data_IF_246652048197
#
_entry.id   IF_246652048197
#
_cell.length_a   1.000
_cell.length_b   1.000
_cell.length_c   1.000
_cell.angle_alpha   90.00
_cell.angle_beta   90.00
_cell.angle_gamma   90.00
#
_symmetry.space_group_name_H-M   'P 1'
#
loop_
_entity.id
_entity.type
_entity.pdbx_description
1 polymer ?
#
# COMPACT_ATOMS: atom_id res chain seq x y z
N UNK A 1 -5.89 70.97 -15.19
CA UNK A 1 -5.02 69.36 -15.06
C UNK A 1 -6.37 68.56 -14.12
N UNK A 2 -6.62 67.72 -14.89
CA UNK A 2 -7.94 66.92 -14.71
C UNK A 2 -7.61 66.33 -13.54
N UNK A 3 -7.95 66.10 -12.26
CA UNK A 3 -7.77 64.75 -11.60
C UNK A 3 -8.55 63.82 -11.60
N UNK A 4 -7.82 63.07 -11.75
CA UNK A 4 -8.68 61.34 -12.13
C UNK A 4 -8.80 60.87 -11.04
N UNK A 5 -10.46 60.64 -11.10
CA UNK A 5 -11.19 59.42 -10.13
C UNK A 5 -10.14 58.63 -9.77
N UNK A 6 -10.03 58.23 -8.46
CA UNK A 6 -9.50 57.33 -7.93
C UNK A 6 -11.12 55.97 -8.48
N UNK A 7 -10.85 54.51 -8.48
CA UNK A 7 -11.50 53.95 -8.03
C UNK A 7 -11.87 53.41 -6.50
N UNK A 8 -12.67 54.31 -5.78
CA UNK A 8 -12.78 53.94 -4.53
C UNK A 8 -13.57 52.82 -4.86
N UNK A 9 -13.08 51.16 -4.24
CA UNK A 9 -14.08 50.26 -4.29
C UNK A 9 -13.24 49.38 -3.02
N UNK A 10 -12.97 49.74 -1.96
CA UNK A 10 -13.30 48.85 -0.93
C UNK A 10 -14.08 48.96 -0.30
N UNK A 11 -14.54 47.85 -0.59
CA UNK A 11 -15.90 47.46 0.72
C UNK A 11 -14.88 47.51 1.99
N UNK A 12 -15.49 48.00 3.17
CA UNK A 12 -14.37 47.84 4.68
C UNK A 12 -15.07 46.53 4.72
N UNK A 13 -13.92 46.11 5.76
CA UNK A 13 -14.39 44.73 6.78
C UNK A 13 -16.07 45.10 7.17
N UNK A 14 -16.68 43.70 7.06
CA UNK A 14 -18.13 43.46 7.55
C UNK A 14 -18.15 44.19 8.88
N UNK A 15 -18.63 45.23 9.26
CA UNK A 15 -18.36 45.59 10.79
C UNK A 15 -18.82 44.53 11.74
N UNK A 16 -18.05 43.88 12.64
CA UNK A 16 -18.28 42.80 13.88
C UNK A 16 -17.32 41.60 13.52
N UNK A 17 -17.20 41.34 12.43
CA UNK A 17 -16.09 40.65 12.17
C UNK A 17 -14.68 40.45 12.97
N UNK A 18 -13.59 39.73 13.21
CA UNK A 18 -12.67 39.92 13.38
C UNK A 18 -11.62 39.15 12.03
N UNK A 19 -10.47 39.58 12.34
CA UNK A 19 -9.94 39.11 10.54
C UNK A 19 -9.52 37.43 11.00
N UNK A 20 -9.37 36.97 12.07
CA UNK A 20 -9.45 35.91 12.07
C UNK A 20 -10.32 34.76 11.91
N UNK A 21 -11.79 35.41 11.75
CA UNK A 21 -13.11 35.15 11.01
C UNK A 21 -13.12 35.16 9.82
N UNK A 22 -12.92 36.48 9.05
CA UNK A 22 -12.72 36.49 8.24
C UNK A 22 -11.33 35.72 7.08
N UNK A 23 -11.07 35.34 8.04
CA UNK A 23 -9.73 34.35 7.32
C UNK A 23 -9.92 32.98 7.01
N UNK A 24 -11.06 32.58 8.23
CA UNK A 24 -11.79 30.83 8.48
C UNK A 24 -13.07 30.96 7.85
N UNK A 25 -13.52 32.11 7.26
CA UNK A 25 -14.61 32.24 5.93
C UNK A 25 -13.86 31.87 4.57
N UNK A 26 -12.98 32.73 4.57
CA UNK A 26 -12.48 32.56 3.41
C UNK A 26 -11.20 31.89 2.45
N UNK A 27 -11.24 31.12 3.66
CA UNK A 27 -10.11 29.85 3.44
C UNK A 27 -9.92 28.94 2.58
N UNK A 28 -9.15 29.15 1.56
CA UNK A 28 -9.21 28.17 0.39
C UNK A 28 -8.11 27.38 0.61
N UNK A 29 -8.25 25.85 0.74
CA UNK A 29 -7.11 25.18 0.66
C UNK A 29 -6.02 24.65 -0.45
N UNK A 30 -6.45 25.33 -1.76
CA UNK A 30 -5.61 25.55 -3.11
C UNK A 30 -6.52 27.00 -3.49
N UNK A 31 -5.51 28.39 -3.47
CA UNK A 31 -6.04 29.32 -3.85
C UNK A 31 -5.03 28.74 -5.55
N UNK A 32 -5.84 28.84 -6.86
CA UNK A 32 -5.23 28.94 -8.25
C UNK A 32 -5.19 29.61 -8.59
N UNK A 33 -3.33 30.00 -9.01
CA UNK A 33 -3.16 31.27 -8.85
C UNK A 33 -3.63 32.18 -10.71
N UNK A 34 -4.70 31.68 -11.15
CA UNK A 34 -5.11 31.80 -12.00
C UNK A 34 -6.60 32.74 -12.40
N UNK A 35 -6.57 33.39 -10.97
CA UNK A 35 -7.82 34.23 -10.68
C UNK A 35 -7.53 35.70 -9.82
N UNK A 36 -5.81 35.64 -10.09
CA UNK A 36 -5.00 37.31 -9.92
C UNK A 36 -5.78 38.44 -10.73
N UNK A 37 -6.69 37.93 -12.06
CA UNK A 37 -6.67 39.04 -12.52
C UNK A 37 -8.40 39.38 -12.48
N UNK A 38 -9.22 39.07 -11.08
CA UNK A 38 -10.48 39.31 -10.93
C UNK A 38 -10.46 40.14 -9.42
N UNK A 39 -11.36 41.41 -9.45
CA UNK A 39 -11.54 42.40 -8.23
C UNK A 39 -11.84 41.29 -7.59
N UNK A 40 -10.95 40.93 -6.49
CA UNK A 40 -11.19 40.39 -5.64
C UNK A 40 -11.46 41.05 -4.20
N UNK A 41 -12.97 40.47 -3.28
CA UNK A 41 -13.16 41.88 -1.96
C UNK A 41 -11.75 41.66 -0.85
N UNK A 42 -12.34 42.87 -0.18
CA UNK A 42 -11.06 42.82 1.05
C UNK A 42 -10.40 41.71 1.77
N UNK A 43 -11.84 40.80 1.84
CA UNK A 43 -11.55 39.59 2.56
C UNK A 43 -10.81 38.61 2.12
N UNK A 44 -11.07 38.28 0.71
CA UNK A 44 -10.40 37.57 -0.12
C UNK A 44 -8.94 37.53 -0.13
N UNK A 45 -8.65 39.45 -0.61
CA UNK A 45 -7.00 39.66 -0.95
C UNK A 45 -6.53 39.81 0.70
N UNK A 46 -7.20 39.62 1.92
CA UNK A 46 -6.45 39.35 3.49
C UNK A 46 -6.17 37.97 3.40
N UNK A 47 -7.43 36.84 2.95
CA UNK A 47 -6.66 35.53 2.87
C UNK A 47 -5.97 35.14 1.82
N UNK A 48 -5.56 35.90 0.73
CA UNK A 48 -4.38 35.64 -0.29
C UNK A 48 -3.22 35.85 0.31
N UNK A 49 -2.98 36.80 1.04
CA UNK A 49 -2.12 37.76 1.37
C UNK A 49 -1.73 36.40 2.62
N UNK A 50 -2.77 35.64 3.66
CA UNK A 50 -2.17 35.07 4.56
C UNK A 50 -1.92 34.21 3.45
N UNK A 51 -2.34 33.42 2.51
CA UNK A 51 -1.98 32.06 1.90
C UNK A 51 -0.62 32.10 1.37
N UNK A 52 -0.27 33.12 0.95
CA UNK A 52 0.70 33.26 0.04
C UNK A 52 2.23 33.47 1.62
N UNK A 53 2.09 33.79 2.35
CA UNK A 53 3.05 33.64 3.84
C UNK A 53 3.40 32.26 4.11
N UNK A 54 2.23 31.17 3.97
CA UNK A 54 2.40 29.85 4.65
C UNK A 54 3.62 28.81 3.60
N UNK A 55 4.33 28.47 3.92
CA UNK A 55 4.87 27.49 4.10
C UNK A 55 4.27 26.44 3.30
N UNK A 56 3.92 25.99 2.54
CA UNK A 56 3.08 24.24 1.75
C UNK A 56 3.54 23.89 0.79
N UNK A 57 4.90 24.22 0.29
CA UNK A 57 5.79 22.97 -0.09
C UNK A 57 5.72 21.51 0.19
N UNK A 58 5.91 20.96 1.59
CA UNK A 58 6.40 19.79 1.73
C UNK A 58 5.41 19.95 3.50
N UNK A 59 4.66 19.07 3.20
CA UNK A 59 3.88 17.97 4.65
C UNK A 59 4.82 17.13 5.64
N UNK A 60 4.62 16.74 6.25
CA UNK A 60 4.55 15.98 7.57
C UNK A 60 3.85 14.95 7.65
N UNK A 61 4.18 13.82 8.34
CA UNK A 61 3.38 12.79 8.45
C UNK A 61 3.60 11.90 9.87
N UNK A 62 2.57 10.96 10.05
CA UNK A 62 2.54 10.29 11.07
C UNK A 62 2.30 8.96 10.11
N UNK A 63 3.15 8.05 10.57
CA UNK A 63 3.24 6.61 10.07
C UNK A 63 2.65 5.53 11.15
N UNK A 64 2.41 5.94 12.30
CA UNK A 64 1.99 4.80 13.48
C UNK A 64 1.51 4.07 12.84
N UNK A 65 0.02 4.26 11.94
CA UNK A 65 -0.59 3.33 12.19
C UNK A 65 -0.57 2.81 10.46
N UNK A 66 0.46 2.60 9.76
CA UNK A 66 0.95 2.08 8.30
C UNK A 66 1.03 0.50 8.36
N UNK A 67 0.63 0.01 9.36
CA UNK A 67 0.36 -1.89 8.78
C UNK A 67 -1.27 -1.41 8.46
N UNK A 68 -2.29 -0.99 9.34
CA UNK A 68 -3.56 -1.06 8.65
C UNK A 68 -3.86 -0.15 7.25
N UNK A 69 -2.42 0.19 6.65
CA UNK A 69 -3.00 1.37 5.94
C UNK A 69 -3.26 2.85 5.82
N UNK A 70 -3.21 3.21 7.12
CA UNK A 70 -4.08 4.90 7.18
C UNK A 70 -2.49 5.55 7.68
N UNK A 71 -2.68 6.81 7.59
CA UNK A 71 -1.90 7.43 8.01
C UNK A 71 -2.25 8.63 7.70
N UNK A 72 -1.25 9.76 8.69
CA UNK A 72 -1.89 11.26 8.56
C UNK A 72 -1.05 12.41 7.82
N UNK A 73 -1.68 13.27 7.03
CA UNK A 73 -0.74 14.32 6.54
C UNK A 73 -1.39 15.75 7.66
N UNK A 74 -0.07 16.37 7.51
CA UNK A 74 -0.34 17.77 7.94
C UNK A 74 1.03 19.00 7.41
N UNK A 75 0.12 20.53 7.32
CA UNK A 75 1.56 20.82 7.01
C UNK A 75 2.43 21.37 8.26
N UNK A 76 3.54 22.16 8.12
CA UNK A 76 4.69 21.93 8.89
C UNK A 76 4.30 23.36 9.65
N UNK A 77 4.72 23.09 10.92
CA UNK A 77 4.75 24.77 11.95
C UNK A 77 5.87 25.12 11.73
N UNK A 78 5.89 26.22 11.98
CA UNK A 78 6.56 27.33 11.86
C UNK A 78 8.39 26.81 12.88
N UNK A 79 7.99 26.40 13.71
CA UNK A 79 8.81 25.86 14.06
C UNK A 79 9.73 24.63 13.38
N UNK A 80 9.22 23.76 12.69
CA UNK A 80 9.54 22.77 11.63
C UNK A 80 9.95 23.12 10.61
N UNK A 81 9.54 24.48 9.92
CA UNK A 81 10.16 25.34 8.75
C UNK A 81 11.21 25.88 9.19
N UNK A 82 11.33 26.27 10.44
CA UNK A 82 12.81 27.26 10.19
C UNK A 82 14.15 26.50 10.58
N UNK A 83 13.17 24.96 11.50
CA UNK A 83 14.68 23.86 11.91
C UNK A 83 14.72 23.05 10.59
N UNK A 84 13.88 23.18 9.14
CA UNK A 84 14.22 22.84 7.96
C UNK A 84 13.62 20.80 7.97
N UNK A 85 13.03 20.36 8.88
CA UNK A 85 12.09 19.15 9.56
C UNK A 85 11.11 19.28 8.42
N UNK A 86 11.19 17.84 8.00
CA UNK A 86 10.17 17.74 6.65
C UNK A 86 10.76 17.86 5.47
N UNK A 87 12.05 18.80 5.33
CA UNK A 87 12.25 19.04 4.13
C UNK A 87 13.77 18.62 3.81
N UNK A 88 15.29 18.76 4.56
CA UNK A 88 16.20 18.42 4.90
C UNK A 88 15.91 17.36 5.74
N UNK A 89 15.22 16.59 6.73
CA UNK A 89 14.95 15.31 7.46
C UNK A 89 13.79 14.89 7.02
N UNK A 90 14.05 13.65 7.78
CA UNK A 90 12.49 12.54 7.47
C UNK A 90 10.93 13.39 8.02
N UNK A 91 10.26 13.44 6.81
CA UNK A 91 8.84 13.50 7.47
C UNK A 91 8.18 13.14 8.01
N UNK A 92 8.27 11.95 8.51
CA UNK A 92 7.46 11.37 9.43
C UNK A 92 8.39 11.50 11.29
N UNK A 93 6.95 12.41 11.63
CA UNK A 93 7.21 12.86 12.90
C UNK A 93 7.47 11.56 13.72
N UNK A 94 7.11 10.65 14.00
CA UNK A 94 7.50 9.36 14.65
C UNK A 94 9.10 9.10 14.17
N UNK A 95 9.68 9.26 13.58
CA UNK A 95 11.13 9.28 12.52
C UNK A 95 12.20 9.64 13.46
N UNK A 96 13.27 8.85 14.06
CA UNK A 96 14.67 9.54 14.59
C UNK A 96 15.29 10.33 13.93
N UNK A 97 14.92 10.35 12.89
CA UNK A 97 15.57 11.22 11.63
C UNK A 97 14.73 12.56 11.14
N UNK A 98 13.99 12.80 12.26
CA UNK A 98 13.11 13.96 11.57
C UNK A 98 13.52 15.25 12.43
N UNK A 99 14.25 15.17 14.03
CA UNK A 99 14.85 15.92 14.31
C UNK A 99 16.13 15.14 14.44
N UNK A 100 17.40 16.11 13.61
CA UNK A 100 18.51 15.19 13.65
C UNK A 100 19.55 15.35 14.69
N UNK A 101 19.38 16.45 15.48
CA UNK A 101 20.00 16.95 16.83
C UNK A 101 21.77 16.70 16.33
N UNK A 102 21.89 17.53 15.44
CA UNK A 102 23.71 17.09 14.66
C UNK A 102 23.58 15.97 14.42
N UNK A 103 23.08 14.90 13.98
CA UNK A 103 23.33 13.60 13.61
C UNK A 103 23.07 13.99 11.66
N UNK A 104 24.05 12.84 11.50
CA UNK A 104 24.03 13.04 9.63
C UNK A 104 22.63 12.14 8.83
N UNK A 105 22.04 13.39 7.98
CA UNK A 105 20.26 12.66 7.68
C UNK A 105 20.83 11.52 6.86
N UNK A 106 20.51 10.40 6.96
CA UNK A 106 20.05 9.28 6.23
C UNK A 106 19.45 10.45 4.88
N UNK A 107 19.89 8.65 3.89
CA UNK A 107 19.25 9.34 2.33
C UNK A 107 17.77 9.56 2.29
N UNK A 108 17.46 10.43 1.72
CA UNK A 108 15.49 11.36 1.62
C UNK A 108 15.08 11.11 0.21
N UNK A 109 13.92 10.35 0.54
CA UNK A 109 13.14 10.17 -0.92
C UNK A 109 12.16 11.81 -0.99
N UNK A 110 12.17 12.58 -1.86
CA UNK A 110 10.63 12.91 -2.08
C UNK A 110 10.01 12.61 -2.92
N UNK A 111 8.42 12.54 -2.60
CA UNK A 111 7.49 11.70 -2.93
C UNK A 111 6.02 12.86 -3.17
N UNK A 112 5.12 12.61 -4.03
CA UNK A 112 4.10 13.24 -3.88
C UNK A 112 2.65 12.21 -3.20
N UNK A 113 2.22 12.62 -2.53
CA UNK A 113 0.89 11.96 -1.75
C UNK A 113 -0.24 12.18 -2.30
N UNK A 114 -1.39 11.46 -2.76
CA UNK A 114 -2.50 11.60 -2.85
C UNK A 114 -3.20 12.21 -1.59
N UNK A 115 -3.94 13.42 -1.91
CA UNK A 115 -4.76 14.21 -0.38
C UNK A 115 -6.56 14.33 -0.89
N UNK A 116 -6.93 13.61 -0.14
CA UNK A 116 -8.53 13.96 -0.34
C UNK A 116 -9.02 15.27 0.99
N UNK A 117 -9.96 15.77 0.09
CA UNK A 117 -10.19 17.12 1.46
C UNK A 117 -11.61 17.44 0.72
N UNK A 118 -12.22 17.94 1.74
CA UNK A 118 -13.68 18.51 1.59
C UNK A 118 -13.22 19.74 1.53
N UNK A 119 -13.42 20.76 0.44
CA UNK A 119 -14.03 22.33 0.84
C UNK A 119 -15.50 22.90 0.17
N UNK A 120 -16.11 23.83 1.03
CA UNK A 120 -17.21 23.80 0.63
C UNK A 120 -17.99 22.99 0.19
N UNK A 121 -18.16 21.99 0.76
CA UNK A 121 -19.09 20.95 0.32
C UNK A 121 -18.45 19.92 -0.84
N UNK A 122 -17.40 20.10 -1.39
CA UNK A 122 -16.87 19.94 -3.00
C UNK A 122 -15.92 18.61 -1.95
N UNK A 123 -15.59 17.43 -2.52
CA UNK A 123 -14.71 16.69 -2.81
C UNK A 123 -13.68 17.19 -3.72
N UNK A 124 -12.60 17.12 -3.10
CA UNK A 124 -11.08 17.69 -4.16
C UNK A 124 -10.08 16.62 -3.86
N UNK A 125 -9.27 16.77 -4.53
CA UNK A 125 -7.93 16.41 -4.60
C UNK A 125 -7.02 17.08 -4.73
N UNK A 126 -5.59 16.65 -3.92
CA UNK A 126 -4.43 17.10 -4.26
C UNK A 126 -2.97 16.29 -3.75
N UNK A 127 -1.94 16.42 -4.76
CA UNK A 127 -0.98 16.09 -4.60
C UNK A 127 0.09 16.96 -3.32
N UNK A 128 0.20 16.39 -2.85
CA UNK A 128 1.15 16.81 -1.55
C UNK A 128 2.66 15.99 -1.35
N UNK A 129 3.79 17.18 -1.76
CA UNK A 129 5.21 16.44 -1.09
C UNK A 129 5.03 16.33 0.03
N UNK A 130 5.73 15.35 0.58
CA UNK A 130 6.32 14.62 1.69
C UNK A 130 8.10 14.32 1.61
N UNK A 131 8.82 14.35 2.25
CA UNK A 131 10.27 13.86 2.42
C UNK A 131 10.25 12.59 2.99
N UNK A 132 10.77 11.12 2.57
CA UNK A 132 10.69 10.12 3.71
C UNK A 132 12.41 9.88 3.73
N UNK A 133 12.94 8.70 4.45
CA UNK A 133 13.89 8.44 4.81
C UNK A 133 13.51 6.64 3.91
N UNK A 134 14.43 6.18 3.60
CA UNK A 134 14.45 4.87 2.91
C UNK A 134 13.51 3.67 3.58
N UNK A 135 13.86 3.48 5.30
CA UNK A 135 13.03 2.93 6.44
C UNK A 135 11.53 3.43 6.34
N UNK A 136 11.16 5.02 6.60
CA UNK A 136 9.71 5.17 6.59
C UNK A 136 9.16 4.99 4.66
N UNK A 137 9.63 4.98 4.03
CA UNK A 137 9.02 5.25 2.42
C UNK A 137 8.80 3.30 2.76
N UNK A 138 9.52 2.78 3.44
CA UNK A 138 9.13 1.09 3.15
C UNK A 138 7.70 1.05 4.19
N UNK A 139 7.78 1.74 5.17
CA UNK A 139 6.23 1.63 5.90
C UNK A 139 4.81 1.97 5.00
N UNK A 140 5.56 3.25 4.14
CA UNK A 140 3.87 3.88 3.58
C UNK A 140 3.46 3.07 2.45
N UNK A 141 4.54 2.44 2.08
CA UNK A 141 4.25 1.23 0.91
C UNK A 141 4.15 0.00 1.61
N UNK A 142 3.68 -0.41 2.71
CA UNK A 142 3.49 -1.83 3.08
C UNK A 142 2.27 -2.50 2.68
N UNK A 143 1.11 -1.40 3.15
CA UNK A 143 -0.03 -2.06 2.61
C UNK A 143 -0.19 -2.72 1.38
N UNK A 144 0.39 -1.96 0.18
CA UNK A 144 0.57 -1.62 -1.06
C UNK A 144 1.58 -2.99 -1.37
N UNK A 145 2.40 -3.52 -1.03
CA UNK A 145 3.31 -4.46 -0.86
C UNK A 145 2.37 -5.66 -0.27
N UNK A 146 2.29 -5.31 0.95
CA UNK A 146 1.61 -6.81 1.32
C UNK A 146 -0.42 -7.39 0.24
N UNK A 147 -0.51 -6.12 -0.40
CA UNK A 147 -1.52 -6.98 -1.38
C UNK A 147 -1.38 -7.64 -2.40
N UNK A 148 -0.14 -7.42 -2.66
CA UNK A 148 0.85 -7.33 -4.27
C UNK A 148 1.31 -8.86 -3.95
N UNK A 149 1.64 -9.78 -2.59
CA UNK A 149 2.44 -10.55 -1.79
C UNK A 149 0.88 -11.70 -2.24
N UNK A 150 0.10 -11.19 -1.56
CA UNK A 150 -1.26 -11.82 -0.86
C UNK A 150 -1.97 -12.42 -2.62
N UNK A 151 -1.74 -11.32 -3.79
CA UNK A 151 -2.47 -11.34 -4.93
C UNK A 151 -1.89 -12.34 -5.85
N UNK A 152 0.29 -12.43 -5.25
CA UNK A 152 0.73 -13.55 -6.34
C UNK A 152 0.62 -14.76 -5.59
N UNK A 153 0.16 -14.66 -4.12
CA UNK A 153 0.12 -16.02 -3.26
C UNK A 153 -1.05 -17.00 -3.97
N UNK A 154 -2.27 -16.36 -4.50
CA UNK A 154 -3.04 -17.01 -4.59
C UNK A 154 -3.57 -17.40 -6.11
N UNK A 155 -2.38 -16.50 -7.26
CA UNK A 155 -2.17 -17.12 -8.62
C UNK A 155 -1.30 -18.11 -8.74
N UNK A 156 -0.74 -18.34 -7.60
CA UNK A 156 0.11 -19.66 -7.89
C UNK A 156 -0.49 -20.60 -7.23
N UNK A 157 -1.10 -20.53 -6.19
CA UNK A 157 -2.16 -21.85 -5.79
C UNK A 157 -3.42 -22.21 -6.97
N UNK A 158 -3.86 -21.37 -7.54
CA UNK A 158 -4.65 -21.66 -9.04
C UNK A 158 -4.35 -22.01 -9.81
N UNK A 159 -3.17 -22.45 -10.16
CA UNK A 159 -1.85 -22.45 -11.19
C UNK A 159 -1.29 -23.70 -10.84
N UNK A 160 -0.99 -24.22 -9.78
CA UNK A 160 -1.04 -25.53 -9.14
C UNK A 160 -2.16 -26.61 -9.06
N UNK A 161 -3.54 -25.75 -8.80
CA UNK A 161 -4.62 -26.68 -9.17
C UNK A 161 -5.16 -27.39 -10.31
N UNK A 162 -4.78 -26.40 -11.36
CA UNK A 162 -4.88 -26.64 -13.15
C UNK A 162 -3.62 -28.13 -13.71
N UNK A 163 -3.21 -28.55 -13.03
CA UNK A 163 -1.94 -29.82 -13.45
C UNK A 163 -2.97 -31.09 -13.62
N UNK A 164 -4.02 -31.18 -14.57
CA UNK A 164 -4.03 -32.63 -14.37
C UNK A 164 -3.03 -33.83 -14.72
N UNK A 165 -3.11 -34.88 -13.90
CA UNK A 165 -2.21 -35.96 -13.06
C UNK A 165 -1.64 -36.92 -14.84
N UNK A 166 -0.83 -35.84 -15.72
CA UNK A 166 -0.45 -36.81 -17.04
C UNK A 166 0.43 -37.69 -16.60
N UNK A 167 0.72 -38.17 -14.89
CA UNK A 167 1.70 -39.08 -14.71
C UNK A 167 1.11 -40.36 -14.66
N UNK A 168 -0.12 -40.48 -14.12
CA UNK A 168 -0.37 -42.23 -14.57
C UNK A 168 -1.12 -42.61 -15.49
N UNK A 169 -0.84 -41.78 -16.80
CA UNK A 169 -0.81 -42.91 -18.08
C UNK A 169 0.10 -43.12 -18.68
N UNK A 170 1.41 -43.00 -18.41
CA UNK A 170 2.21 -43.09 -18.59
C UNK A 170 2.61 -44.56 -18.16
N UNK A 171 2.29 -44.93 -16.80
CA UNK A 171 2.91 -45.94 -16.34
C UNK A 171 1.65 -47.52 -16.85
N UNK A 172 0.42 -47.01 -17.54
CA UNK A 172 -0.65 -47.53 -18.08
C UNK A 172 -0.28 -48.12 -19.27
N UNK A 173 0.43 -47.02 -20.28
CA UNK A 173 0.62 -47.11 -21.38
C UNK A 173 1.31 -48.30 -21.76
N UNK A 174 2.53 -48.24 -20.56
CA UNK A 174 3.72 -48.92 -20.39
C UNK A 174 3.37 -50.48 -20.20
N UNK A 175 2.10 -50.81 -19.17
CA UNK A 175 1.70 -51.97 -18.99
C UNK A 175 1.06 -53.15 -20.00
N UNK A 176 0.39 -51.99 -20.67
CA UNK A 176 -0.45 -52.87 -21.98
C UNK A 176 0.52 -53.08 -23.06
N UNK A 177 1.16 -52.30 -23.70
CA UNK A 177 2.39 -52.78 -24.25
C UNK A 177 3.34 -53.68 -24.34
N UNK A 178 3.33 -54.45 -22.91
CA UNK A 178 4.34 -55.58 -22.46
C UNK A 178 3.13 -56.50 -22.05
N UNK A 179 1.72 -56.02 -22.50
CA UNK A 179 0.74 -57.77 -22.70
C UNK A 179 0.66 -57.86 -24.06
N UNK A 180 0.44 -57.18 -24.51
CA UNK A 180 0.16 -57.54 -26.33
C UNK A 180 1.36 -58.09 -27.21
N UNK A 181 2.84 -57.73 -26.74
CA UNK A 181 4.00 -58.75 -27.44
C UNK A 181 4.00 -60.02 -26.61
N UNK A 182 3.26 -60.00 -25.55
CA UNK A 182 3.10 -61.51 -24.76
C UNK A 182 2.34 -63.01 -25.53
N UNK A 183 1.06 -62.48 -26.29
CA UNK A 183 -0.02 -63.14 -26.99
C UNK A 183 0.06 -63.22 -28.12
N UNK A 184 1.52 -63.21 -28.88
CA UNK A 184 2.04 -63.43 -30.30
C UNK A 184 2.90 -64.24 -30.23
N UNK A 185 3.21 -65.26 -28.75
CA UNK A 185 3.96 -66.71 -29.19
C UNK A 185 3.62 -67.39 -28.76
N UNK A 186 2.43 -67.88 -29.03
CA UNK A 186 2.10 -69.20 -27.74
C UNK A 186 1.06 -69.64 -28.87
N UNK A 187 1.41 -70.29 -30.17
CA UNK A 187 0.04 -70.98 -30.85
C UNK A 187 1.42 -72.00 -31.54
N UNK A 188 1.74 -72.65 -30.47
CA UNK A 188 2.02 -74.57 -31.18
C UNK A 188 2.26 -75.46 -30.01
N UNK A 189 1.01 -76.24 -30.00
CA UNK A 189 1.03 -77.65 -29.44
C UNK A 189 0.73 -77.62 -27.71
N UNK A 190 0.03 -78.92 -28.18
CA UNK A 190 -0.58 -79.51 -26.83
C UNK A 190 0.45 -80.71 -26.48
N UNK A 191 0.05 -81.30 -25.22
CA UNK A 191 -1.15 -81.17 -24.04
C UNK A 191 -0.01 -82.29 -23.03
N UNK A 192 -0.91 -81.98 -21.89
CA UNK A 192 -1.52 -83.36 -20.39
C UNK A 192 -0.96 -83.17 -19.02
N UNK A 193 -1.93 -83.16 -18.19
CA UNK A 193 -2.23 -83.36 -16.68
C UNK A 193 -1.84 -82.50 -15.92
N UNK A 194 -2.59 -82.40 -15.24
CA UNK A 194 -3.38 -83.36 -13.53
C UNK A 194 -2.06 -82.53 -12.66
N UNK A 195 -2.07 -82.22 -11.07
CA UNK A 195 -3.62 -82.23 -10.42
C UNK A 195 -2.98 -80.71 -9.43
N UNK A 196 -3.56 -79.90 -8.88
CA UNK A 196 -4.88 -79.98 -8.11
C UNK A 196 -3.92 -80.03 -6.50
N UNK A 197 -4.33 -79.25 -5.80
CA UNK A 197 -4.16 -78.76 -4.29
C UNK A 197 -3.24 -77.33 -3.79
N UNK A 198 -4.28 -76.05 -3.59
CA UNK A 198 -5.38 -76.12 -2.22
C UNK A 198 -4.51 -75.53 -0.92
N UNK A 199 -5.22 -74.46 -0.40
CA UNK A 199 -5.16 -73.66 1.08
C UNK A 199 -3.85 -72.57 1.29
N UNK A 200 -3.39 -71.98 2.00
CA UNK A 200 -4.28 -71.42 2.78
C UNK A 200 -4.42 -69.77 2.95
N UNK A 201 -4.99 -68.77 3.24
CA UNK A 201 -5.23 -67.76 4.32
C UNK A 201 -4.29 -67.97 5.63
N UNK A 202 -3.99 -66.75 5.87
CA UNK A 202 -4.70 -65.78 7.18
C UNK A 202 -3.72 -64.50 7.37
N UNK A 203 -3.82 -63.40 7.85
CA UNK A 203 -3.47 -62.05 8.17
C UNK A 203 -2.65 -61.60 9.10
N UNK A 204 -1.80 -60.89 9.15
CA UNK A 204 -1.11 -59.86 10.16
C UNK A 204 -2.16 -59.28 11.23
N UNK A 205 -1.69 -59.10 12.69
CA UNK A 205 -2.08 -58.40 13.98
C UNK A 205 -1.49 -57.13 13.48
N UNK A 206 -2.39 -55.97 14.10
CA UNK A 206 -2.28 -54.94 14.44
C UNK A 206 -2.13 -54.77 16.00
N UNK A 207 -2.28 -53.61 16.82
CA UNK A 207 -2.47 -52.96 17.46
C UNK A 207 -1.18 -52.94 19.08
N UNK A 208 -0.26 -51.87 19.10
CA UNK A 208 -0.77 -50.63 20.18
C UNK A 208 -0.41 -51.03 21.60
N UNK A 209 -0.40 -49.67 22.39
CA UNK A 209 0.74 -48.71 22.58
C UNK A 209 0.76 -48.93 24.43
N UNK A 210 1.81 -47.55 24.16
CA UNK A 210 1.65 -46.92 25.77
C UNK A 210 3.09 -47.52 26.59
N UNK A 211 3.75 -46.16 27.52
CA UNK A 211 3.39 -45.13 28.23
C UNK A 211 4.61 -44.57 28.34
N UNK A 212 5.09 -43.26 28.51
CA UNK A 212 5.22 -42.33 29.87
C UNK A 212 6.13 -43.06 30.48
N UNK A 213 7.13 -41.93 31.36
CA UNK A 213 7.31 -41.00 31.78
C UNK A 213 9.09 -41.05 32.23
N UNK A 214 9.45 -39.54 32.80
CA UNK A 214 11.10 -38.76 32.74
C UNK A 214 11.98 -38.83 33.43
N UNK A 215 13.13 -37.79 33.47
CA UNK A 215 13.36 -37.20 34.49
C UNK A 215 14.90 -37.42 34.56
N UNK A 216 16.12 -36.99 35.08
CA UNK A 216 16.01 -35.29 35.46
C UNK A 216 16.47 -34.32 34.83
#
# INVERSE_FOLDING_TARGET
MALSPHPSSSKLPTPGKTEFEILKDSHKFLREEDNKGQPLSWDEQLASKYYDSLFREYAVCDLKHYKSGNFSLRWRTEAEVLSGAGETTCGNTRCEHHDLRGRRPPPLTTLELPFAYTEHGEEKSALVKAVLCEKCLGKLMWKRRKEKERLLAGASEATNAEKPDLQQNERQASRNRRRELRDEADSEDRPRHRERHSRSRSPKPRQQPRRRSPIP
#
